data_IF_815671332586
#
_entry.id   IF_815671332586
#
_cell.length_a   1.000
_cell.length_b   1.000
_cell.length_c   1.000
_cell.angle_alpha   90.00
_cell.angle_beta   90.00
_cell.angle_gamma   90.00
#
_symmetry.space_group_name_H-M   'P 1'
#
loop_
_entity.id
_entity.type
_entity.pdbx_description
1 polymer ?
#
# COMPACT_ATOMS: atom_id res chain seq x y z
N UNK A 1 -8.70 38.15 -59.74
CA UNK A 1 -8.90 38.02 -58.37
C UNK A 1 -9.81 37.46 -57.44
N UNK A 2 -10.92 36.94 -57.29
CA UNK A 2 -11.33 35.59 -57.30
C UNK A 2 -10.31 34.25 -56.52
N UNK A 3 -9.44 33.74 -56.64
CA UNK A 3 -8.37 33.03 -56.33
C UNK A 3 -7.77 33.40 -55.56
N UNK A 4 -7.41 34.57 -55.39
CA UNK A 4 -6.51 34.88 -54.02
C UNK A 4 -7.20 35.29 -52.92
N UNK A 5 -8.66 35.75 -53.33
CA UNK A 5 -9.62 35.81 -51.92
C UNK A 5 -9.57 34.26 -51.20
N UNK A 6 -9.79 33.52 -52.09
CA UNK A 6 -9.79 32.37 -52.07
C UNK A 6 -8.79 31.94 -50.98
N UNK A 7 -7.41 31.76 -51.34
CA UNK A 7 -6.76 31.31 -50.87
C UNK A 7 -6.36 31.87 -49.26
N UNK A 8 -6.51 33.08 -49.01
CA UNK A 8 -6.21 33.64 -48.01
C UNK A 8 -7.43 33.30 -47.24
N UNK A 9 -8.34 33.24 -47.61
CA UNK A 9 -9.53 32.66 -46.36
C UNK A 9 -9.26 30.83 -46.20
N UNK A 10 -8.34 30.36 -46.96
CA UNK A 10 -8.38 28.72 -47.05
C UNK A 10 -7.12 29.20 -45.64
N UNK A 11 -5.95 30.09 -45.89
CA UNK A 11 -4.94 30.01 -45.32
C UNK A 11 -5.08 30.58 -43.45
N UNK A 12 -6.24 31.91 -43.26
CA UNK A 12 -6.83 32.14 -41.65
C UNK A 12 -7.41 30.77 -41.53
N UNK A 13 -8.35 30.18 -42.08
CA UNK A 13 -9.06 28.82 -41.51
C UNK A 13 -8.38 28.07 -41.46
N UNK A 14 -6.98 27.16 -41.93
CA UNK A 14 -5.92 26.33 -41.62
C UNK A 14 -5.28 26.94 -40.49
N UNK A 15 -5.47 28.23 -39.54
CA UNK A 15 -4.61 28.99 -39.17
C UNK A 15 -5.42 28.51 -37.35
N UNK A 16 -6.68 29.09 -37.58
CA UNK A 16 -7.84 29.02 -37.13
C UNK A 16 -7.86 27.52 -36.40
N UNK A 17 -7.74 26.63 -36.84
CA UNK A 17 -7.61 25.22 -36.61
C UNK A 17 -6.63 24.69 -36.04
N UNK A 18 -5.18 25.21 -36.79
CA UNK A 18 -4.29 25.03 -35.57
C UNK A 18 -4.07 25.50 -33.92
N UNK A 19 -4.73 26.99 -34.04
CA UNK A 19 -4.87 27.30 -32.48
C UNK A 19 -5.98 26.50 -32.00
N UNK A 20 -7.03 25.74 -32.43
CA UNK A 20 -7.93 25.35 -31.83
C UNK A 20 -7.38 23.63 -31.76
N UNK A 21 -6.52 23.03 -32.42
CA UNK A 21 -5.72 22.04 -31.98
C UNK A 21 -4.69 21.93 -30.84
N UNK A 22 -3.87 23.05 -30.80
CA UNK A 22 -3.21 23.55 -29.48
C UNK A 22 -3.40 23.38 -28.29
N UNK A 23 -4.76 24.08 -28.66
CA UNK A 23 -5.37 24.58 -27.26
C UNK A 23 -6.28 23.29 -26.61
N UNK A 24 -6.34 21.97 -27.48
CA UNK A 24 -7.07 21.00 -26.97
C UNK A 24 -6.02 20.09 -26.70
N UNK A 25 -4.79 19.67 -27.23
CA UNK A 25 -3.66 19.22 -26.92
C UNK A 25 -3.11 19.73 -25.54
N UNK A 26 -3.33 21.26 -24.87
CA UNK A 26 -3.05 21.77 -23.88
C UNK A 26 -4.04 21.13 -23.10
N UNK A 27 -5.48 21.05 -23.15
CA UNK A 27 -6.55 20.85 -22.16
C UNK A 27 -6.56 19.08 -21.77
N UNK A 28 -6.03 18.20 -23.36
CA UNK A 28 -5.79 16.68 -22.77
C UNK A 28 -4.72 16.54 -22.11
N UNK A 29 -3.39 17.06 -22.19
CA UNK A 29 -2.42 17.47 -21.00
C UNK A 29 -2.39 17.35 -19.60
N UNK A 30 -3.37 18.87 -19.25
CA UNK A 30 -4.25 19.05 -17.98
C UNK A 30 -4.95 18.13 -17.77
N UNK A 31 -5.74 17.70 -18.21
CA UNK A 31 -6.31 16.54 -18.29
C UNK A 31 -5.86 15.14 -17.53
N UNK A 32 -4.79 14.97 -18.12
CA UNK A 32 -3.50 13.58 -17.97
C UNK A 32 -3.30 13.76 -17.21
N UNK A 33 -2.33 15.06 -16.74
CA UNK A 33 -1.78 15.25 -15.37
C UNK A 33 -2.76 14.67 -14.10
N UNK A 34 -4.47 15.57 -14.41
CA UNK A 34 -5.26 15.43 -13.30
C UNK A 34 -5.96 14.10 -12.96
N UNK A 35 -5.55 12.84 -13.96
CA UNK A 35 -5.57 11.92 -13.47
C UNK A 35 -4.87 10.61 -13.54
N UNK A 36 -3.25 10.85 -13.46
CA UNK A 36 -2.50 10.66 -12.84
C UNK A 36 -2.36 11.24 -11.42
N UNK A 37 -2.85 11.99 -10.86
CA UNK A 37 -3.54 12.76 -9.55
C UNK A 37 -4.07 12.08 -8.64
N UNK A 38 -5.18 10.60 -9.21
CA UNK A 38 -6.09 10.40 -8.99
C UNK A 38 -6.45 8.90 -8.81
N UNK A 39 -4.84 8.31 -9.16
CA UNK A 39 -4.57 6.63 -8.48
C UNK A 39 -4.01 6.82 -6.97
N UNK A 40 -4.85 7.00 -6.29
CA UNK A 40 -5.33 6.78 -5.00
C UNK A 40 -6.47 6.02 -4.53
N UNK A 41 -6.56 5.09 -4.13
CA UNK A 41 -7.95 4.76 -3.58
C UNK A 41 -7.21 2.91 -4.08
N UNK A 42 -5.98 2.20 -3.52
CA UNK A 42 -5.90 0.79 -3.49
C UNK A 42 -6.36 0.05 -4.57
N UNK A 43 -4.70 0.29 -5.09
CA UNK A 43 -5.00 -0.60 -7.06
C UNK A 43 -4.85 -2.11 -6.18
N UNK A 44 -5.77 -3.20 -7.14
CA UNK A 44 -5.47 -4.03 -7.10
C UNK A 44 -3.81 -4.96 -6.94
N UNK A 45 -3.19 -4.26 -7.92
CA UNK A 45 -1.53 -4.54 -7.41
C UNK A 45 -0.84 -4.46 -6.17
N UNK A 46 -0.88 -3.18 -5.55
CA UNK A 46 -0.98 -3.11 -4.42
C UNK A 46 -1.39 -3.71 -3.34
N UNK A 47 -2.17 -4.06 -3.40
CA UNK A 47 -2.75 -5.55 -2.86
C UNK A 47 -2.03 -6.68 -2.92
N UNK A 48 -1.68 -6.80 -4.04
CA UNK A 48 -1.02 -8.21 -4.38
C UNK A 48 0.37 -7.75 -4.25
N UNK A 49 1.02 -6.86 -4.19
CA UNK A 49 2.41 -6.67 -3.18
C UNK A 49 2.44 -6.40 -1.97
N UNK A 50 1.85 -5.76 -1.79
CA UNK A 50 1.58 -6.13 -0.14
C UNK A 50 1.24 -7.15 0.56
N UNK A 51 0.25 -8.13 -0.29
CA UNK A 51 0.81 -9.70 0.41
C UNK A 51 1.57 -10.47 -0.24
N UNK A 52 2.41 -10.57 -1.19
CA UNK A 52 3.50 -10.66 -1.28
C UNK A 52 4.54 -10.70 -0.10
N UNK A 53 5.20 -9.49 -0.45
CA UNK A 53 6.30 -8.62 0.59
C UNK A 53 5.70 -9.22 2.27
N UNK A 54 4.48 -9.22 2.29
CA UNK A 54 4.09 -10.06 3.77
C UNK A 54 4.29 -11.44 3.88
N UNK A 55 3.65 -12.07 3.02
CA UNK A 55 4.05 -13.59 2.90
C UNK A 55 5.77 -13.85 3.04
N UNK A 56 6.48 -13.26 2.07
CA UNK A 56 7.77 -13.58 1.84
C UNK A 56 8.28 -13.49 3.24
N UNK A 57 8.41 -12.36 3.85
CA UNK A 57 9.06 -11.97 4.79
C UNK A 57 8.37 -12.76 6.20
N UNK A 58 7.19 -13.18 6.65
CA UNK A 58 6.74 -14.02 7.33
C UNK A 58 7.06 -15.72 7.45
N UNK A 59 6.71 -15.90 6.28
CA UNK A 59 6.85 -17.73 5.97
C UNK A 59 7.80 -17.85 6.32
N UNK A 60 8.78 -17.74 6.62
CA UNK A 60 10.42 -18.34 7.35
C UNK A 60 10.10 -18.66 8.43
N UNK A 61 9.44 -17.84 9.38
CA UNK A 61 9.22 -17.41 10.62
C UNK A 61 8.54 -18.28 10.79
N UNK A 62 6.68 -18.28 10.13
CA UNK A 62 5.94 -18.65 10.29
C UNK A 62 5.81 -20.30 10.55
N UNK A 63 6.66 -20.74 9.58
CA UNK A 63 6.83 -22.32 10.34
C UNK A 63 8.08 -22.77 10.76
N UNK A 64 8.27 -22.08 11.90
CA UNK A 64 9.57 -22.53 12.63
C UNK A 64 8.87 -22.23 14.05
N UNK A 65 8.90 -23.40 14.97
CA UNK A 65 8.47 -23.89 15.96
C UNK A 65 8.42 -23.08 17.04
N UNK A 66 9.78 -22.65 17.27
CA UNK A 66 10.57 -21.65 18.18
C UNK A 66 10.25 -20.58 17.82
N UNK A 67 9.76 -19.78 17.14
CA UNK A 67 9.02 -18.63 16.95
C UNK A 67 7.72 -18.73 17.98
N UNK A 68 7.00 -19.54 17.64
CA UNK A 68 5.85 -19.85 18.26
C UNK A 68 5.99 -20.22 20.17
N UNK A 69 6.85 -20.99 20.24
CA UNK A 69 7.44 -21.20 21.54
C UNK A 69 7.62 -19.07 21.99
N UNK A 70 8.46 -18.58 21.30
CA UNK A 70 8.52 -16.94 22.02
C UNK A 70 7.37 -16.44 22.33
N UNK A 71 6.62 -16.61 20.73
CA UNK A 71 5.35 -15.46 21.37
C UNK A 71 4.65 -16.44 22.65
N UNK A 72 4.30 -17.93 23.04
CA UNK A 72 3.98 -18.18 24.31
C UNK A 72 4.14 -17.51 25.35
N UNK A 73 5.32 -17.77 25.67
CA UNK A 73 6.21 -17.10 26.39
C UNK A 73 6.03 -15.14 26.64
N UNK A 74 5.35 -14.45 26.11
CA UNK A 74 5.23 -13.27 26.01
C UNK A 74 4.09 -12.98 26.54
N UNK A 75 4.44 -11.84 28.16
CA UNK A 75 3.75 -11.52 28.19
C UNK A 75 3.20 -9.96 28.03
N UNK A 76 1.95 -9.90 28.69
CA UNK A 76 1.09 -8.94 27.85
C UNK A 76 1.81 -7.39 27.66
N UNK A 77 2.59 -6.95 28.72
CA UNK A 77 3.22 -5.82 28.24
C UNK A 77 4.57 -5.96 27.17
N UNK A 78 5.17 -7.11 26.63
CA UNK A 78 5.96 -7.29 25.57
C UNK A 78 4.68 -7.26 24.48
N UNK A 79 4.01 -8.10 24.66
CA UNK A 79 2.63 -8.03 23.20
C UNK A 79 2.69 -6.17 23.09
N UNK A 80 2.25 -5.50 23.88
CA UNK A 80 1.92 -4.24 23.84
C UNK A 80 3.55 -3.35 23.91
N UNK A 81 4.25 -3.78 23.77
CA UNK A 81 5.26 -2.48 23.44
C UNK A 81 5.71 -3.37 21.54
N UNK A 82 5.76 -4.80 21.69
CA UNK A 82 5.83 -5.39 20.12
C UNK A 82 4.91 -4.55 19.00
N UNK A 83 3.23 -4.82 19.48
CA UNK A 83 2.75 -4.18 18.75
C UNK A 83 2.62 -2.35 18.27
N UNK A 84 3.11 -1.97 19.70
CA UNK A 84 3.55 -0.25 19.31
C UNK A 84 4.53 -0.02 18.28
N UNK A 85 5.78 -0.77 18.67
CA UNK A 85 6.80 -0.72 17.93
C UNK A 85 7.06 -0.80 16.71
N UNK A 86 6.19 -1.91 16.16
CA UNK A 86 5.38 -2.61 14.98
C UNK A 86 4.72 -0.95 14.53
N UNK A 87 4.20 -0.61 15.10
CA UNK A 87 2.99 0.69 14.22
C UNK A 87 4.11 1.93 14.49
N UNK A 88 4.86 2.19 15.27
CA UNK A 88 5.70 3.10 15.26
C UNK A 88 7.00 3.14 14.03
N UNK A 89 7.44 2.03 13.86
CA UNK A 89 8.45 1.51 12.65
C UNK A 89 7.69 2.08 11.53
N UNK A 90 6.06 1.32 11.12
CA UNK A 90 5.50 1.29 9.69
C UNK A 90 5.22 2.82 9.84
N UNK A 91 4.78 3.70 11.16
CA UNK A 91 4.39 5.40 10.84
C UNK A 91 5.73 6.30 10.36
N UNK A 92 6.98 5.72 10.99
CA UNK A 92 8.04 6.36 10.33
C UNK A 92 8.78 5.91 9.14
N UNK A 93 8.49 4.91 9.02
CA UNK A 93 8.92 4.51 7.41
C UNK A 93 7.78 5.32 6.27
N UNK A 94 6.82 5.28 6.42
CA UNK A 94 5.72 5.77 5.66
C UNK A 94 5.92 7.63 5.38
N UNK A 95 6.05 7.72 7.05
CA UNK A 95 6.53 9.23 6.89
C UNK A 95 7.89 9.77 5.83
N UNK A 96 8.95 9.17 6.09
CA UNK A 96 9.93 9.55 5.88
C UNK A 96 10.19 8.71 4.46
N UNK A 97 9.30 7.80 3.52
CA UNK A 97 9.54 7.80 2.61
C UNK A 97 8.92 8.38 1.51
N UNK A 98 8.10 9.91 1.76
CA UNK A 98 7.42 10.39 0.65
C UNK A 98 6.32 9.58 0.36
N UNK A 99 5.85 8.56 0.60
CA UNK A 99 4.88 7.59 0.11
C UNK A 99 3.25 8.30 0.14
N UNK A 100 3.39 8.86 -0.72
CA UNK A 100 1.81 9.49 -1.23
C UNK A 100 1.17 10.41 0.08
N UNK A 101 0.76 11.64 0.02
CA UNK A 101 0.17 12.90 0.52
C UNK A 101 -0.33 12.14 1.87
N UNK A 102 -0.18 11.96 2.90
CA UNK A 102 -0.36 11.18 4.24
C UNK A 102 -1.40 12.91 4.90
N UNK A 103 -1.34 13.96 3.80
CA UNK A 103 -2.09 15.08 4.01
C UNK A 103 -3.82 14.95 4.13
N UNK A 104 -4.16 14.16 2.40
CA UNK A 104 -5.25 13.88 2.34
C UNK A 104 -6.41 12.61 2.92
N UNK A 105 -5.80 12.17 2.77
CA UNK A 105 -6.73 10.51 4.01
C UNK A 105 -6.40 10.16 5.13
N UNK A 106 -7.07 10.87 6.19
CA UNK A 106 -6.37 10.22 7.70
C UNK A 106 -7.87 9.50 8.19
N UNK A 107 -7.88 8.62 8.17
CA UNK A 107 -9.39 7.79 8.69
C UNK A 107 -9.19 8.10 10.26
N UNK A 108 -8.31 8.51 10.62
CA UNK A 108 -8.48 9.48 11.94
C UNK A 108 -7.34 10.42 12.25
N UNK A 109 -7.51 11.46 13.10
CA UNK A 109 -6.83 12.31 12.69
C UNK A 109 -5.06 12.36 13.15
N UNK A 110 -4.65 11.11 13.34
CA UNK A 110 -3.85 10.80 13.73
C UNK A 110 -3.13 9.65 12.96
N UNK A 111 -3.93 8.78 11.95
CA UNK A 111 -4.03 7.35 11.91
C UNK A 111 -3.94 7.48 10.38
N UNK A 112 -3.07 7.46 9.27
CA UNK A 112 -2.80 7.55 7.67
C UNK A 112 -3.44 5.73 7.48
N UNK A 113 -4.34 6.57 6.27
CA UNK A 113 -5.42 5.28 5.85
C UNK A 113 -4.45 4.15 5.42
N UNK A 114 -3.14 4.15 5.01
CA UNK A 114 -2.34 3.64 4.16
C UNK A 114 -1.52 2.32 5.37
N UNK A 115 -1.26 3.12 6.69
CA UNK A 115 -0.65 2.51 7.49
C UNK A 115 -1.70 1.41 8.13
N UNK A 116 -2.64 1.38 8.00
CA UNK A 116 -3.97 1.41 8.46
C UNK A 116 -4.38 -0.69 7.71
N UNK A 117 -4.45 -0.06 6.48
CA UNK A 117 -4.33 -0.87 5.24
C UNK A 117 -3.12 -2.20 5.37
N UNK A 118 -1.70 -1.52 5.25
CA UNK A 118 -1.00 -1.81 5.53
C UNK A 118 -0.61 -3.54 6.71
N UNK A 119 -1.03 -2.47 7.64
CA UNK A 119 -1.04 -3.57 9.03
C UNK A 119 -1.93 -4.34 8.45
N UNK A 120 -3.33 -4.16 8.22
CA UNK A 120 -4.54 -5.03 8.34
C UNK A 120 -4.76 -6.43 7.35
N UNK A 121 -3.61 -5.78 6.71
CA UNK A 121 -3.40 -6.87 5.24
C UNK A 121 -2.66 -7.99 5.91
N UNK A 122 -1.27 -7.12 6.41
CA UNK A 122 -0.02 -8.30 6.89
C UNK A 122 -0.91 -9.07 8.35
N UNK A 123 -1.38 -9.38 9.09
CA UNK A 123 -1.97 -9.52 10.46
C UNK A 123 -2.68 -10.33 10.00
N UNK A 124 -3.60 -10.06 8.59
CA UNK A 124 -4.86 -11.05 7.95
C UNK A 124 -4.12 -12.07 7.09
N UNK A 125 -3.05 -11.81 6.48
CA UNK A 125 -1.86 -12.46 5.79
C UNK A 125 -1.57 -13.97 6.69
N UNK A 126 -1.05 -13.55 8.06
CA UNK A 126 -0.20 -14.40 9.10
C UNK A 126 -1.60 -15.20 9.56
N UNK A 127 -2.47 -14.47 9.74
CA UNK A 127 -3.52 -15.48 10.76
C UNK A 127 -4.37 -16.25 9.76
N UNK A 128 -4.30 -15.75 8.36
CA UNK A 128 -4.93 -16.86 7.32
C UNK A 128 -3.64 -18.10 7.03
N UNK A 129 -2.45 -18.04 6.84
CA UNK A 129 -1.38 -18.76 6.78
C UNK A 129 -1.50 -19.53 7.64
N UNK A 130 -1.62 -19.25 9.05
CA UNK A 130 -1.09 -19.96 10.46
C UNK A 130 -2.53 -20.84 10.44
N UNK A 131 -3.87 -20.91 9.67
CA UNK A 131 -4.47 -21.36 10.01
C UNK A 131 -4.57 -22.62 8.37
N UNK A 132 -4.36 -22.06 7.51
CA UNK A 132 -3.83 -22.84 6.08
C UNK A 132 -3.12 -23.76 6.89
N UNK A 133 -1.98 -23.65 7.07
CA UNK A 133 -0.99 -25.07 7.45
C UNK A 133 -1.52 -25.12 8.84
N UNK A 134 -2.82 -25.22 9.32
CA UNK A 134 -2.77 -26.02 10.64
C UNK A 134 -2.37 -26.13 11.74
N UNK A 135 -1.51 -24.57 11.40
CA UNK A 135 -0.23 -24.70 12.39
C UNK A 135 -1.15 -24.68 14.20
N UNK A 136 -2.48 -24.28 14.12
CA UNK A 136 -3.64 -23.90 15.29
C UNK A 136 -3.59 -25.41 15.74
N UNK A 137 -3.43 -26.38 14.91
CA UNK A 137 -3.80 -27.93 15.67
C UNK A 137 -2.05 -28.96 16.37
N UNK A 138 -0.92 -27.88 16.28
CA UNK A 138 0.48 -28.37 15.92
C UNK A 138 0.78 -27.64 17.42
N UNK A 139 1.04 -26.52 16.95
CA UNK A 139 2.36 -25.37 17.94
C UNK A 139 0.93 -24.63 18.46
N UNK A 140 0.60 -24.00 18.17
CA UNK A 140 -0.91 -22.98 19.00
C UNK A 140 -2.18 -24.29 19.77
N UNK A 141 -1.81 -24.16 21.43
CA UNK A 141 -3.11 -24.76 21.90
C UNK A 141 -4.05 -24.02 21.87
N UNK A 142 -4.00 -23.02 22.28
CA UNK A 142 -4.96 -21.79 22.87
C UNK A 142 -5.17 -20.04 21.71
N UNK A 143 -6.60 -19.50 22.12
CA UNK A 143 -6.36 -18.05 21.46
C UNK A 143 -5.39 -17.09 22.01
N UNK A 144 -5.37 -16.98 23.47
CA UNK A 144 -3.91 -16.16 23.70
C UNK A 144 -2.41 -16.17 22.80
N UNK A 145 -2.39 -17.80 22.65
CA UNK A 145 -0.63 -18.00 21.82
C UNK A 145 -1.06 -17.96 20.62
N UNK A 146 -2.37 -17.72 19.95
CA UNK A 146 -2.45 -17.40 18.36
C UNK A 146 -2.18 -16.16 18.42
N UNK A 147 -2.86 -14.92 18.96
CA UNK A 147 -3.01 -13.94 18.73
C UNK A 147 -1.09 -13.42 19.38
N UNK A 148 -0.34 -13.92 20.62
CA UNK A 148 0.56 -13.66 20.78
C UNK A 148 2.07 -13.79 19.05
N UNK A 149 1.37 -14.96 18.67
CA UNK A 149 2.02 -15.69 17.69
C UNK A 149 1.74 -15.01 16.05
N UNK A 150 0.99 -14.34 15.87
CA UNK A 150 0.46 -13.23 15.34
C UNK A 150 0.65 -12.04 15.09
N UNK A 151 0.97 -11.77 16.18
CA UNK A 151 1.47 -10.28 16.66
C UNK A 151 3.01 -10.36 16.68
N UNK A 152 3.79 -11.61 16.98
CA UNK A 152 4.76 -11.43 16.76
C UNK A 152 5.63 -11.77 15.00
N UNK A 153 5.06 -12.48 14.34
CA UNK A 153 4.80 -12.53 12.75
C UNK A 153 4.42 -12.16 12.26
N UNK A 154 3.38 -11.10 12.50
CA UNK A 154 3.19 -9.82 11.69
C UNK A 154 4.09 -9.07 11.77
N UNK A 155 5.10 -8.73 12.48
CA UNK A 155 6.15 -7.73 12.76
C UNK A 155 6.90 -8.08 11.28
N UNK A 156 7.38 -9.35 10.99
CA UNK A 156 8.08 -9.39 9.08
C UNK A 156 6.86 -9.49 8.68
N UNK A 157 5.75 -9.62 8.33
CA UNK A 157 4.57 -9.54 7.71
C UNK A 157 5.00 -7.87 6.99
N UNK A 158 4.86 -7.12 8.16
CA UNK A 158 4.40 -5.74 8.71
C UNK A 158 5.72 -5.41 7.45
N UNK A 159 6.83 -5.35 7.99
CA UNK A 159 8.39 -5.21 7.55
C UNK A 159 8.13 -5.47 6.40
N UNK A 160 8.11 -6.54 5.95
CA UNK A 160 7.92 -7.22 3.97
C UNK A 160 6.82 -6.48 3.30
N UNK A 161 5.70 -6.60 3.50
CA UNK A 161 4.94 -5.93 3.09
C UNK A 161 4.97 -4.24 2.83
N UNK A 162 5.49 -3.19 3.62
CA UNK A 162 5.89 -1.76 3.51
C UNK A 162 7.27 -2.29 2.68
N UNK A 163 8.31 -3.38 2.60
CA UNK A 163 9.42 -3.49 1.49
C UNK A 163 8.93 -3.40 0.24
N UNK A 164 8.43 -4.12 -0.16
CA UNK A 164 7.53 -4.17 -1.47
C UNK A 164 6.46 -3.02 -1.71
N UNK A 165 6.10 -2.54 -1.05
CA UNK A 165 5.10 -1.13 -1.04
C UNK A 165 6.41 -0.06 -1.72
N UNK A 166 7.16 0.00 -0.91
CA UNK A 166 8.56 1.40 -1.42
C UNK A 166 9.42 0.47 -3.21
N UNK A 167 9.15 -0.50 -3.38
CA UNK A 167 10.08 -1.05 -4.39
C UNK A 167 9.20 -0.93 -5.78
N UNK A 168 7.70 -1.12 -5.57
CA UNK A 168 7.04 -1.12 -6.64
C UNK A 168 6.84 0.55 -6.90
#
# INVERSE_FOLDING_TARGET
MKRKDQEQKLEHKMEEVEEHLSQLEDRLVAIQDHLEEREDILGWDDLVQQMVGAISFALPFLLTPDTWEVARGMGLWRLGALLLLTWAFGYLFLEKSHLQSMKEERLVRIIPTRLATVLTISYSVVLGMTLLFNLYGTWVKDLPSLIKGVALLGVFSVIGAIAVDMAG
#
